data_IF_217132180916
#
_entry.id   IF_217132180916
#
_cell.length_a   1.000
_cell.length_b   1.000
_cell.length_c   1.000
_cell.angle_alpha   90.00
_cell.angle_beta   90.00
_cell.angle_gamma   90.00
#
_symmetry.space_group_name_H-M   'P 1'
#
loop_
_entity.id
_entity.type
_entity.pdbx_description
1 polymer ?
#
# COMPACT_ATOMS: atom_id res chain seq x y z
N UNK A 1 -16.74 1.70 -16.79
CA UNK A 1 -17.53 2.10 -15.74
C UNK A 1 -18.74 1.36 -15.99
N UNK A 2 -19.04 0.17 -14.82
CA UNK A 2 -19.97 -0.35 -14.91
C UNK A 2 -21.52 -0.03 -15.30
N UNK A 3 -22.33 -0.11 -16.51
CA UNK A 3 -23.60 0.70 -16.76
C UNK A 3 -24.62 0.85 -15.59
N UNK A 4 -24.42 0.09 -14.37
CA UNK A 4 -25.48 0.39 -13.43
C UNK A 4 -25.37 0.88 -12.03
N UNK A 5 -24.13 0.91 -11.73
CA UNK A 5 -23.46 1.59 -11.01
C UNK A 5 -22.32 2.46 -11.28
N UNK A 6 -21.86 3.79 -11.15
CA UNK A 6 -20.93 4.45 -11.42
C UNK A 6 -20.07 4.78 -10.55
N UNK A 7 -19.40 3.56 -10.25
CA UNK A 7 -18.31 3.89 -9.23
C UNK A 7 -17.07 3.90 -9.72
N UNK A 8 -15.90 4.46 -8.70
CA UNK A 8 -14.65 4.33 -8.94
C UNK A 8 -14.38 5.78 -9.52
N UNK A 9 -13.13 6.37 -10.37
CA UNK A 9 -12.75 7.17 -11.14
C UNK A 9 -11.89 8.07 -9.36
N UNK A 10 -10.68 9.08 -10.66
CA UNK A 10 -9.86 9.13 -9.57
C UNK A 10 -10.23 11.01 -9.42
N UNK A 11 -11.30 11.03 -10.10
CA UNK A 11 -12.28 12.90 -9.05
C UNK A 11 -12.69 12.50 -8.34
N UNK A 12 -13.66 11.37 -8.44
CA UNK A 12 -14.50 11.12 -7.23
C UNK A 12 -13.60 10.65 -5.86
N UNK A 13 -12.35 10.02 -6.13
CA UNK A 13 -11.54 9.26 -4.82
C UNK A 13 -11.39 10.67 -4.33
N UNK A 14 -10.57 11.53 -5.03
CA UNK A 14 -9.92 13.19 -4.27
C UNK A 14 -10.87 13.58 -4.10
N UNK A 15 -12.40 13.78 -4.32
CA UNK A 15 -13.25 14.45 -3.80
C UNK A 15 -13.64 13.42 -2.26
N UNK A 16 -13.53 12.22 -2.12
CA UNK A 16 -14.19 11.45 -1.10
C UNK A 16 -13.04 11.68 0.09
N UNK A 17 -11.40 11.54 -0.34
CA UNK A 17 -10.20 11.97 0.47
C UNK A 17 -10.55 13.34 1.06
N UNK A 18 -10.60 14.76 0.12
CA UNK A 18 -10.88 15.93 0.74
C UNK A 18 -11.81 16.04 1.49
N UNK A 19 -13.23 15.23 1.43
CA UNK A 19 -14.55 15.55 2.59
C UNK A 19 -13.99 14.82 3.70
N UNK A 20 -13.66 13.35 3.53
CA UNK A 20 -12.97 12.71 4.88
C UNK A 20 -12.28 13.40 5.70
N UNK A 21 -11.04 13.91 4.80
CA UNK A 21 -10.03 14.78 5.84
C UNK A 21 -10.62 16.02 6.34
N UNK A 22 -11.92 16.73 6.15
CA UNK A 22 -12.32 17.57 6.69
C UNK A 22 -13.24 17.55 7.77
N UNK A 23 -13.55 16.24 7.98
CA UNK A 23 -14.86 15.24 8.82
C UNK A 23 -13.81 15.13 9.90
N UNK A 24 -12.42 13.87 9.04
CA UNK A 24 -11.43 13.25 10.34
C UNK A 24 -10.04 13.76 10.05
N UNK A 25 -9.79 14.49 11.10
CA UNK A 25 -8.65 15.23 11.19
C UNK A 25 -7.38 14.15 11.31
N UNK A 26 -7.91 13.01 12.35
CA UNK A 26 -6.69 12.22 12.60
C UNK A 26 -6.60 10.87 11.32
N UNK A 27 -7.01 11.08 10.03
CA UNK A 27 -6.81 10.38 9.27
C UNK A 27 -5.55 9.65 8.83
N UNK A 28 -5.86 8.48 8.12
CA UNK A 28 -4.55 7.72 7.51
C UNK A 28 -4.93 7.30 6.07
N UNK A 29 -4.23 7.71 5.41
CA UNK A 29 -4.33 7.71 4.11
C UNK A 29 -3.31 6.54 3.17
N UNK A 30 -3.54 5.47 3.04
CA UNK A 30 -3.23 4.64 2.51
C UNK A 30 -3.28 3.61 1.33
N UNK A 31 -2.21 3.15 0.28
CA UNK A 31 -2.21 2.78 -0.53
C UNK A 31 -1.31 1.46 -0.56
N UNK A 32 -1.93 0.35 -1.48
CA UNK A 32 -1.31 -0.99 -1.46
C UNK A 32 -0.56 -1.50 -2.74
N UNK A 33 -1.17 -0.35 -3.48
CA UNK A 33 0.00 -0.62 -4.33
C UNK A 33 -1.16 -0.95 -5.98
N UNK A 34 0.11 -1.29 -6.88
CA UNK A 34 -0.38 -1.79 -7.76
C UNK A 34 -0.84 -0.97 -8.54
N UNK A 35 -0.48 0.33 -8.58
CA UNK A 35 -1.10 1.53 -9.32
C UNK A 35 -1.47 1.70 -11.30
N UNK A 36 -0.03 0.70 -11.48
CA UNK A 36 0.14 1.06 -12.84
C UNK A 36 -0.21 -0.78 -13.27
N UNK A 37 -0.74 -1.03 -14.73
CA UNK A 37 -1.32 -1.70 -15.38
C UNK A 37 -0.15 -2.93 -16.29
N UNK A 38 0.05 -1.62 -17.33
CA UNK A 38 0.66 -2.62 -19.07
C UNK A 38 1.99 -1.52 -19.22
N UNK A 39 2.91 -1.96 -19.85
CA UNK A 39 4.00 -1.82 -20.47
C UNK A 39 3.90 -0.72 -21.51
N UNK A 40 2.52 -0.22 -22.09
CA UNK A 40 2.35 0.19 -22.82
C UNK A 40 2.48 1.59 -23.72
N UNK A 41 2.68 2.41 -24.12
CA UNK A 41 2.94 4.33 -24.44
C UNK A 41 1.70 4.50 -23.56
N UNK A 42 0.34 4.09 -23.97
CA UNK A 42 -1.08 4.39 -23.27
C UNK A 42 -1.06 3.91 -22.09
N UNK A 43 -0.67 3.34 -21.46
CA UNK A 43 -0.68 2.85 -19.83
C UNK A 43 0.27 3.89 -19.13
N UNK A 44 1.77 3.58 -19.85
CA UNK A 44 2.66 4.88 -19.35
C UNK A 44 1.92 6.33 -19.30
N UNK A 45 1.09 7.12 -19.82
CA UNK A 45 0.25 8.42 -19.46
C UNK A 45 -0.89 8.08 -18.63
N UNK A 46 -1.46 7.12 -18.79
CA UNK A 46 -2.28 6.62 -17.91
C UNK A 46 -1.90 7.08 -16.16
N UNK A 47 -0.48 6.17 -16.84
CA UNK A 47 0.41 5.87 -15.10
C UNK A 47 0.51 7.54 -14.45
N UNK A 48 1.28 8.29 -15.50
CA UNK A 48 1.87 9.72 -14.88
C UNK A 48 0.61 10.52 -14.75
N UNK A 49 -0.74 10.67 -15.20
CA UNK A 49 -1.68 10.94 -15.23
C UNK A 49 -2.22 10.99 -13.48
N UNK A 50 -2.13 9.37 -13.28
CA UNK A 50 -2.43 9.01 -12.14
C UNK A 50 -1.53 9.35 -11.15
N UNK A 51 -0.33 9.26 -11.01
CA UNK A 51 0.73 9.93 -10.44
C UNK A 51 0.42 11.69 -10.09
N UNK A 52 0.47 12.56 -10.91
CA UNK A 52 -0.60 13.72 -10.86
C UNK A 52 -1.11 14.09 -9.92
N UNK A 53 -2.30 13.01 -10.21
CA UNK A 53 -3.50 12.98 -9.18
C UNK A 53 -3.45 12.54 -7.87
N UNK A 54 -2.36 11.26 -7.58
CA UNK A 54 -1.77 11.02 -6.52
C UNK A 54 -1.14 11.74 -5.63
N UNK A 55 -0.56 12.80 -6.33
CA UNK A 55 0.65 14.16 -5.69
C UNK A 55 -0.72 14.50 -4.94
N UNK A 56 -1.58 15.30 -5.34
CA UNK A 56 -2.42 16.16 -4.59
C UNK A 56 -3.37 15.46 -3.81
N UNK A 57 -3.36 14.37 -4.00
CA UNK A 57 -4.49 14.04 -2.72
C UNK A 57 -3.92 13.30 -1.55
N UNK A 58 -2.31 13.62 -1.49
CA UNK A 58 -1.26 13.43 -0.27
C UNK A 58 -1.41 12.09 0.78
N UNK A 59 -1.01 11.03 -0.12
CA UNK A 59 -1.48 9.92 0.67
C UNK A 59 -0.17 10.12 1.93
N UNK A 60 -0.18 8.68 2.82
CA UNK A 60 0.46 9.30 3.65
C UNK A 60 1.45 8.56 3.63
N UNK A 61 1.18 7.13 3.16
CA UNK A 61 2.05 5.90 2.05
C UNK A 61 1.86 5.16 1.04
N UNK A 62 2.35 4.77 -0.04
CA UNK A 62 1.81 4.01 -0.58
C UNK A 62 2.60 3.07 -1.14
N UNK A 63 1.79 1.80 -1.05
CA UNK A 63 3.15 0.20 -0.93
C UNK A 63 3.46 0.03 -2.40
N UNK A 64 4.30 -0.93 -2.89
CA UNK A 64 5.09 -0.81 -3.73
C UNK A 64 4.45 -2.57 -3.85
N UNK A 65 3.91 -2.40 -4.93
CA UNK A 65 3.03 -3.53 -5.78
C UNK A 65 3.97 -3.81 -7.11
N UNK A 66 3.83 -5.59 -7.14
CA UNK A 66 4.45 -5.88 -8.73
C UNK A 66 4.25 -5.14 -9.98
N UNK A 67 2.75 -4.70 -9.91
CA UNK A 67 2.96 -3.78 -11.28
C UNK A 67 3.61 -2.21 -11.38
N UNK A 68 3.52 -1.75 -10.32
CA UNK A 68 4.60 -0.40 -10.44
C UNK A 68 6.16 -0.56 -11.16
N UNK A 69 6.60 -1.91 -11.31
CA UNK A 69 7.89 -2.16 -11.37
C UNK A 69 7.71 -1.57 -13.14
N UNK A 70 6.71 -1.73 -13.95
CA UNK A 70 6.85 -2.26 -15.12
C UNK A 70 7.26 -1.29 -15.90
N UNK A 71 7.74 0.03 -15.48
CA UNK A 71 8.47 1.10 -15.76
C UNK A 71 9.73 1.33 -15.88
N UNK A 72 10.01 0.36 -14.31
CA UNK A 72 10.94 0.33 -13.86
C UNK A 72 11.17 1.71 -12.77
N UNK A 73 12.48 1.37 -12.58
CA UNK A 73 12.68 2.19 -11.15
C UNK A 73 12.78 3.62 -11.06
N UNK A 74 13.65 4.04 -12.44
CA UNK A 74 13.87 5.33 -12.93
C UNK A 74 12.43 6.12 -12.89
N UNK A 75 11.59 5.47 -13.08
CA UNK A 75 9.87 5.94 -13.60
C UNK A 75 9.30 6.46 -11.75
N UNK A 76 9.91 5.10 -11.09
CA UNK A 76 9.74 5.90 -9.75
C UNK A 76 10.37 7.11 -9.31
N UNK A 77 11.38 7.01 -9.69
CA UNK A 77 12.84 7.95 -8.49
C UNK A 77 12.06 9.21 -9.46
N UNK A 78 11.67 9.69 -10.49
CA UNK A 78 11.34 10.77 -11.21
C UNK A 78 9.90 11.07 -10.40
N UNK A 79 9.53 10.99 -9.61
CA UNK A 79 8.46 11.25 -8.70
C UNK A 79 8.66 10.94 -7.33
N UNK A 80 8.75 12.32 -6.90
CA UNK A 80 9.93 12.67 -5.16
C UNK A 80 8.53 12.61 -4.16
N UNK A 81 7.43 13.35 -4.88
CA UNK A 81 6.70 13.58 -3.74
C UNK A 81 5.70 12.27 -3.82
N UNK A 82 5.50 11.53 -3.90
CA UNK A 82 5.03 10.25 -3.97
C UNK A 82 5.65 9.67 -2.81
N UNK A 83 4.72 8.82 -1.56
CA UNK A 83 5.60 8.14 -0.55
C UNK A 83 5.77 6.93 -0.55
N UNK A 84 6.17 6.22 -1.31
CA UNK A 84 6.81 5.03 -1.79
C UNK A 84 7.19 4.55 -0.62
N UNK A 85 6.68 3.37 0.04
CA UNK A 85 6.96 2.40 0.79
C UNK A 85 6.95 1.10 0.58
N UNK A 86 8.51 0.42 1.25
CA UNK A 86 8.50 -1.09 0.67
C UNK A 86 9.82 -1.58 1.69
N UNK A 87 9.34 -2.32 2.74
CA UNK A 87 10.82 -2.74 3.62
C UNK A 87 11.68 -3.80 2.71
N UNK A 88 10.91 -5.04 2.23
CA UNK A 88 12.03 -5.92 1.89
C UNK A 88 11.60 -6.06 0.08
N UNK A 89 11.97 -4.83 -0.54
CA UNK A 89 12.44 -4.42 -1.85
C UNK A 89 13.70 -3.73 -1.99
N UNK A 90 14.60 -4.31 -1.99
CA UNK A 90 16.11 -3.58 -3.05
C UNK A 90 16.02 -3.23 -4.49
N UNK A 91 15.93 -1.91 -4.48
CA UNK A 91 15.87 -1.74 -6.01
C UNK A 91 16.58 -0.88 -6.24
N UNK A 92 17.70 -1.56 -7.88
CA UNK A 92 18.82 -0.38 -8.34
C UNK A 92 18.12 1.00 -8.33
N UNK A 93 18.97 1.59 -8.44
CA UNK A 93 18.71 3.51 -8.34
C UNK A 93 17.57 3.99 -7.80
N UNK A 94 16.75 3.26 -6.94
CA UNK A 94 15.50 3.78 -6.59
C UNK A 94 15.45 3.39 -5.10
N UNK A 95 15.46 4.26 -3.62
CA UNK A 95 14.93 3.80 -2.55
C UNK A 95 14.10 4.09 -1.86
N UNK A 96 13.00 3.07 -1.72
CA UNK A 96 11.63 3.44 -1.14
C UNK A 96 12.03 3.95 0.36
N UNK A 97 10.64 4.67 1.14
CA UNK A 97 10.75 4.14 2.37
C UNK A 97 10.37 2.92 3.25
N UNK A 98 11.55 2.68 3.96
CA UNK A 98 11.18 0.97 4.70
C UNK A 98 10.08 1.14 5.47
N UNK A 99 10.28 2.03 6.47
CA UNK A 99 9.19 1.94 7.56
C UNK A 99 8.94 3.70 7.97
N UNK A 100 7.90 4.11 8.47
CA UNK A 100 7.33 5.12 8.99
C UNK A 100 6.58 5.37 10.21
N UNK A 101 6.40 6.60 10.74
CA UNK A 101 5.51 6.84 11.70
C UNK A 101 4.82 8.16 11.59
N UNK A 102 3.52 7.88 11.57
CA UNK A 102 2.96 8.68 11.83
C UNK A 102 2.20 9.31 13.11
N UNK A 103 2.74 10.78 13.30
CA UNK A 103 1.85 11.47 14.94
C UNK A 103 1.21 11.94 14.79
N UNK A 104 -0.11 11.57 15.67
CA UNK A 104 -1.56 12.69 15.18
C UNK A 104 -1.39 13.73 16.42
N UNK A 105 -2.41 14.59 16.37
CA UNK A 105 -2.21 15.98 17.60
C UNK A 105 -2.65 15.64 18.66
N UNK A 106 -3.65 14.34 19.29
CA UNK A 106 -4.10 13.68 20.07
C UNK A 106 -2.90 13.13 20.67
N UNK A 107 -2.07 12.35 20.06
CA UNK A 107 -1.18 11.90 20.77
C UNK A 107 -0.34 10.53 20.23
N UNK A 108 -1.47 9.87 19.40
CA UNK A 108 -1.42 9.04 18.71
C UNK A 108 -0.73 8.22 17.89
N UNK A 109 0.46 7.32 18.06
CA UNK A 109 1.13 7.35 16.90
C UNK A 109 1.06 6.22 16.33
N UNK A 110 1.03 5.99 14.76
CA UNK A 110 1.10 4.87 14.18
C UNK A 110 1.97 4.58 13.16
N UNK A 111 2.57 3.09 13.61
CA UNK A 111 3.65 2.73 12.69
C UNK A 111 3.14 2.06 11.56
N UNK A 112 4.22 2.18 10.30
CA UNK A 112 3.43 1.64 8.81
C UNK A 112 4.37 1.07 8.34
N UNK A 113 4.29 -0.37 8.18
CA UNK A 113 5.24 -1.34 7.03
C UNK A 113 4.66 -1.73 6.38
N UNK A 114 5.45 -1.91 4.64
CA UNK A 114 5.05 -2.68 3.65
C UNK A 114 5.74 -3.69 3.50
N UNK A 115 5.37 -4.63 2.93
CA UNK A 115 6.17 -6.09 2.19
C UNK A 115 5.66 -6.41 1.09
N UNK A 116 6.09 -6.91 0.40
CA UNK A 116 5.72 -7.75 -1.01
C UNK A 116 6.20 -9.11 -1.23
N UNK A 117 5.31 -10.17 -1.55
CA UNK A 117 5.37 -11.68 -1.57
C UNK A 117 6.60 -11.81 -3.04
N UNK A 118 7.86 -12.31 -2.34
CA UNK A 118 8.36 -12.23 -3.59
C UNK A 118 8.05 -13.42 -4.68
N UNK A 119 7.22 -14.14 -4.61
CA UNK A 119 6.47 -15.20 -5.56
C UNK A 119 5.90 -14.22 -6.79
N UNK A 120 5.52 -12.69 -6.33
CA UNK A 120 4.79 -11.33 -6.99
C UNK A 120 5.88 -11.27 -8.19
N UNK A 121 7.17 -10.96 -8.19
CA UNK A 121 8.30 -9.60 -8.66
C UNK A 121 9.37 -10.79 -9.36
N UNK A 122 8.86 -12.07 -9.61
CA UNK A 122 9.84 -12.84 -10.84
C UNK A 122 10.51 -12.16 -11.67
N UNK A 123 10.69 -11.52 -12.12
CA UNK A 123 10.96 -10.89 -13.61
C UNK A 123 11.62 -9.57 -13.98
N UNK A 124 11.85 -8.78 -12.49
CA UNK A 124 12.01 -7.83 -12.66
C UNK A 124 13.57 -7.32 -12.44
N UNK A 125 14.20 -7.11 -13.20
CA UNK A 125 16.06 -6.87 -13.35
C UNK A 125 16.23 -5.50 -12.44
N UNK A 126 17.50 -5.72 -11.57
CA UNK A 126 17.77 -4.64 -10.71
C UNK A 126 16.66 -4.86 -9.78
N UNK A 127 15.76 -5.65 -9.08
CA UNK A 127 15.21 -6.31 -7.93
C UNK A 127 15.74 -7.48 -7.15
N UNK A 128 15.47 -6.90 -5.75
CA UNK A 128 15.99 -8.15 -5.07
C UNK A 128 14.67 -7.92 -4.13
N UNK A 129 14.16 -8.95 -3.72
CA UNK A 129 13.41 -8.94 -2.49
C UNK A 129 13.56 -10.09 -1.55
N UNK A 130 13.70 -9.58 -0.26
CA UNK A 130 14.11 -10.39 1.07
C UNK A 130 12.89 -10.64 1.55
N UNK A 131 13.28 -11.56 2.55
CA UNK A 131 12.51 -12.75 3.01
C UNK A 131 11.45 -10.91 3.79
N UNK A 132 9.94 -11.39 3.71
CA UNK A 132 9.00 -10.15 4.15
C UNK A 132 8.61 -10.53 5.46
N UNK A 133 8.86 -12.18 6.04
CA UNK A 133 8.29 -12.04 7.49
C UNK A 133 9.72 -11.70 8.22
N UNK A 134 11.13 -12.15 8.01
CA UNK A 134 12.16 -11.36 8.56
C UNK A 134 12.40 -10.37 8.95
N UNK A 135 11.96 -9.71 7.49
CA UNK A 135 11.97 -7.74 7.61
C UNK A 135 11.18 -7.46 8.30
N UNK A 136 9.37 -7.66 8.25
CA UNK A 136 8.62 -7.47 9.49
C UNK A 136 9.13 -7.37 10.43
N UNK A 137 9.29 -8.63 11.36
CA UNK A 137 10.06 -8.86 12.25
C UNK A 137 11.27 -7.43 12.67
N UNK A 138 11.93 -7.69 12.15
CA UNK A 138 13.28 -6.78 12.24
C UNK A 138 12.70 -5.12 12.49
N UNK A 139 12.00 -4.40 11.37
CA UNK A 139 11.44 -3.27 11.56
C UNK A 139 10.08 -3.13 12.52
N UNK A 140 9.39 -3.92 12.95
CA UNK A 140 9.08 -3.84 14.00
C UNK A 140 9.86 -3.71 15.35
N UNK A 141 11.36 -4.28 15.65
CA UNK A 141 12.28 -4.17 16.28
C UNK A 141 12.58 -2.89 16.48
N UNK A 142 12.45 -2.37 15.50
CA UNK A 142 13.91 -1.24 15.24
C UNK A 142 12.38 0.08 15.97
N UNK A 143 11.63 0.38 15.23
CA UNK A 143 10.47 0.82 15.55
C UNK A 143 10.14 1.12 16.85
N UNK A 144 9.63 -0.24 17.62
CA UNK A 144 9.39 0.10 19.13
C UNK A 144 10.67 0.78 19.52
N UNK A 145 12.04 0.04 19.16
CA UNK A 145 12.95 0.66 20.05
C UNK A 145 13.15 2.29 20.25
N UNK A 146 12.68 2.59 18.67
CA UNK A 146 13.16 4.18 18.48
C UNK A 146 11.90 5.06 18.53
N UNK A 147 10.97 5.00 18.17
CA UNK A 147 9.27 5.63 17.95
C UNK A 147 8.47 5.32 18.44
N UNK A 148 8.25 4.47 19.22
CA UNK A 148 7.78 3.34 19.88
C UNK A 148 6.41 3.87 19.72
N UNK A 149 5.44 3.00 18.49
CA UNK A 149 4.17 3.44 18.09
C UNK A 149 3.25 2.68 18.89
N UNK A 150 1.63 3.33 19.15
CA UNK A 150 0.84 2.76 19.66
C UNK A 150 0.20 1.57 19.08
N UNK A 151 0.45 1.73 17.35
CA UNK A 151 -0.46 0.89 16.65
C UNK A 151 0.97 0.32 15.49
N UNK A 152 0.41 -0.66 14.70
CA UNK A 152 1.35 -0.98 13.47
C UNK A 152 0.32 -1.71 12.36
N UNK A 153 0.72 -0.95 11.53
CA UNK A 153 -0.69 -1.28 10.16
C UNK A 153 0.64 -1.57 9.42
N UNK A 154 0.12 -3.39 8.84
CA UNK A 154 1.56 -3.44 8.00
C UNK A 154 0.41 -3.60 6.25
N UNK A 155 1.24 -3.22 5.69
CA UNK A 155 0.71 -3.38 4.61
C UNK A 155 1.19 -4.41 3.78
N UNK A 156 0.19 -5.17 3.03
CA UNK A 156 1.06 -6.40 2.43
C UNK A 156 0.57 -6.24 0.82
N UNK A 157 1.82 -7.00 -0.26
CA UNK A 157 1.06 -7.10 -1.33
C UNK A 157 1.59 -8.51 -1.83
N UNK A 158 0.52 -9.36 -1.10
CA UNK A 158 0.82 -10.97 -1.18
C UNK A 158 -0.45 -11.65 -1.63
N UNK A 159 -0.51 -12.86 -2.20
CA UNK A 159 -1.44 -13.54 -2.18
C UNK A 159 -2.47 -13.92 -0.95
N UNK A 160 -4.19 -13.64 -0.90
CA UNK A 160 -4.87 -13.19 0.42
C UNK A 160 -4.35 -14.40 1.65
N UNK A 161 -4.27 -15.83 1.28
CA UNK A 161 -3.50 -16.74 2.24
C UNK A 161 -2.73 -16.41 2.92
N UNK A 162 -1.94 -15.99 2.35
CA UNK A 162 -0.57 -15.69 2.79
C UNK A 162 -0.37 -14.52 3.60
N UNK A 163 -0.94 -13.40 3.02
CA UNK A 163 -1.38 -12.12 3.90
C UNK A 163 -2.18 -12.07 5.05
N UNK A 164 -2.99 -12.98 5.37
CA UNK A 164 -3.39 -13.33 6.89
C UNK A 164 -2.78 -14.40 7.18
N UNK A 165 -1.64 -14.62 7.50
CA UNK A 165 -0.58 -15.32 8.32
C UNK A 165 0.40 -14.29 9.02
N UNK A 166 0.08 -12.96 8.46
CA UNK A 166 0.43 -12.04 9.57
C UNK A 166 -0.04 -11.26 10.37
N UNK A 167 -0.44 -11.61 10.45
CA UNK A 167 -2.23 -11.19 11.80
C UNK A 167 -1.56 -12.31 13.04
N UNK A 168 -0.51 -13.52 12.72
CA UNK A 168 0.19 -14.17 13.93
C UNK A 168 1.28 -13.86 14.26
N UNK A 169 1.92 -12.66 13.35
CA UNK A 169 3.13 -11.90 13.68
C UNK A 169 2.94 -10.68 14.96
N UNK A 170 3.75 -11.34 15.94
CA UNK A 170 3.89 -10.21 17.27
C UNK A 170 4.17 -9.02 16.89
N UNK A 171 3.27 -8.13 17.20
CA UNK A 171 3.10 -6.51 16.81
C UNK A 171 2.74 -6.00 16.25
N UNK A 172 2.05 -6.55 15.02
CA UNK A 172 1.47 -6.21 13.81
C UNK A 172 -0.31 -6.16 14.43
N UNK A 173 -0.89 -5.20 14.35
CA UNK A 173 -2.05 -4.79 14.71
C UNK A 173 -2.87 -5.04 13.59
N UNK A 174 -2.71 -4.31 12.29
CA UNK A 174 -3.21 -4.29 11.37
C UNK A 174 -2.61 -4.84 10.05
N UNK A 175 -3.30 -5.38 9.24
CA UNK A 175 -2.92 -5.88 7.89
C UNK A 175 -4.02 -5.80 6.86
N UNK A 176 -3.48 -4.71 6.19
CA UNK A 176 -4.22 -4.04 4.63
C UNK A 176 -3.49 -5.29 3.48
N UNK A 177 -4.13 -5.69 3.14
CA UNK A 177 -3.47 -6.36 1.63
C UNK A 177 -3.83 -6.02 0.50
N UNK A 178 -3.06 -6.04 -0.82
CA UNK A 178 -3.29 -5.40 -2.02
C UNK A 178 -3.80 -5.89 -3.19
N UNK A 179 -3.01 -6.97 -3.01
CA UNK A 179 -2.64 -8.63 -4.39
C UNK A 179 -3.99 -9.05 -3.93
N UNK A 180 -4.93 -8.93 -5.68
CA UNK A 180 -6.10 -9.82 -6.31
C UNK A 180 -5.71 -10.68 -7.19
N UNK A 181 -5.60 -11.77 -7.19
CA UNK A 181 -5.22 -12.58 -8.10
C UNK A 181 -6.37 -13.32 -9.34
N UNK A 182 -7.63 -12.62 -8.83
CA UNK A 182 -8.89 -12.90 -10.10
C UNK A 182 -9.33 -11.61 -9.69
N UNK A 183 -10.37 -11.45 -10.65
CA UNK A 183 -11.21 -10.37 -10.94
C UNK A 183 -12.21 -10.35 -10.49
N UNK A 184 -13.24 -11.68 -9.91
CA UNK A 184 -13.70 -12.05 -8.97
C UNK A 184 -14.45 -12.00 -7.86
N UNK A 185 -13.19 -11.58 -7.29
CA UNK A 185 -12.61 -12.22 -5.92
C UNK A 185 -12.86 -11.18 -4.98
N UNK A 186 -13.47 -10.14 -5.12
CA UNK A 186 -13.49 -9.12 -3.90
C UNK A 186 -14.45 -8.21 -4.25
N UNK A 187 -16.11 -8.65 -4.61
CA UNK A 187 -16.87 -6.67 -4.22
C UNK A 187 -17.01 -6.49 -3.32
N UNK A 188 -17.05 -7.94 -1.73
CA UNK A 188 -17.07 -6.90 -0.63
C UNK A 188 -16.69 -8.10 0.66
N UNK A 189 -15.27 -7.89 0.67
CA UNK A 189 -14.55 -7.89 1.75
C UNK A 189 -15.11 -7.49 2.64
N UNK A 190 -15.49 -8.30 4.02
CA UNK A 190 -15.83 -7.71 5.39
C UNK A 190 -14.13 -8.19 6.20
N UNK A 191 -14.12 -7.13 6.82
CA UNK A 191 -13.12 -7.22 7.56
C UNK A 191 -12.97 -8.27 8.22
N UNK A 192 -11.89 -9.17 8.35
CA UNK A 192 -11.78 -10.65 9.27
C UNK A 192 -10.83 -9.56 10.91
N UNK A 193 -11.41 -10.22 12.05
CA UNK A 193 -10.67 -9.86 13.33
C UNK A 193 -10.65 -11.39 13.59
N UNK A 194 -9.15 -11.40 13.95
CA UNK A 194 -8.77 -12.04 14.55
C UNK A 194 -7.71 -12.04 15.64
N UNK A 195 -7.82 -12.50 17.29
CA UNK A 195 -7.00 -12.05 18.48
C UNK A 195 -7.13 -10.24 18.80
N UNK A 196 -7.79 -9.57 18.56
CA UNK A 196 -7.75 -8.18 18.57
C UNK A 196 -7.05 -7.63 17.39
N UNK A 197 -6.87 -8.71 16.09
CA UNK A 197 -5.97 -7.81 15.11
C UNK A 197 -6.81 -7.78 13.98
N UNK A 198 -6.27 -6.99 12.94
CA UNK A 198 -7.70 -6.72 11.78
C UNK A 198 -7.22 -6.72 10.48
N UNK A 199 -7.42 -7.78 9.82
CA UNK A 199 -7.00 -7.97 8.45
C UNK A 199 -8.24 -7.21 7.36
N UNK A 200 -7.85 -6.51 6.59
CA UNK A 200 -8.05 -5.71 5.55
C UNK A 200 -7.73 -5.93 4.04
N UNK A 201 -8.61 -6.09 3.17
CA UNK A 201 -8.23 -6.13 1.61
C UNK A 201 -9.19 -5.21 0.94
N UNK A 202 -8.58 -3.94 -0.02
CA UNK A 202 -9.19 -3.87 -0.53
C UNK A 202 -9.48 -4.34 -1.98
N UNK A 203 -10.76 -3.64 -2.47
CA UNK A 203 -11.37 -3.48 -4.21
C UNK A 203 -10.21 -3.71 -4.88
N UNK A 204 -10.11 -4.29 -6.14
CA UNK A 204 -9.71 -4.31 -7.34
C UNK A 204 -9.84 -2.64 -7.84
N UNK A 205 -9.10 -2.29 -8.86
CA UNK A 205 -9.30 -0.62 -9.49
C UNK A 205 -9.77 0.47 -9.04
N UNK A 206 -9.97 0.74 -7.60
CA UNK A 206 -9.14 1.08 -6.99
C UNK A 206 -11.29 1.85 -7.10
N UNK A 207 -11.95 0.63 -7.66
CA UNK A 207 -13.46 1.10 -7.24
C UNK A 207 -14.27 1.78 -5.68
N UNK A 208 -13.82 0.83 -5.20
CA UNK A 208 -14.56 1.47 -3.37
C UNK A 208 -13.13 1.79 -2.66
N UNK A 209 -13.06 2.54 -2.08
CA UNK A 209 -12.29 2.97 -1.02
C UNK A 209 -12.65 1.98 0.70
N UNK A 210 -11.62 1.63 1.20
CA UNK A 210 -11.97 1.15 2.78
C UNK A 210 -11.91 2.08 3.81
#
# INVERSE_FOLDING_TARGET
CAKEEDQGGIERRMQYIKDTRRIHPHLLLLDTGDQFKEPTRQGKLKAETLLIATEKMEYDTIALGDRDMVYGSKFLKDRPKIPWIAGNLIIDQFEPTRSKVKSFSNGLKVGILAVADPALFHNYVGLKVTDPRVTTLKLITEMRATEKPDLIVLLTHAKQQEALTYLDLDGVDIVINGHIDTESDVIDMKPIKRNEKLFVQSSSRGQKMG
#
